data_IF_150946594488
#
_entry.id   IF_150946594488
#
_cell.length_a   1.000
_cell.length_b   1.000
_cell.length_c   1.000
_cell.angle_alpha   90.00
_cell.angle_beta   90.00
_cell.angle_gamma   90.00
#
_symmetry.space_group_name_H-M   'P 1'
#
loop_
_entity.id
_entity.type
_entity.pdbx_description
1 polymer ?
#
# COMPACT_ATOMS: atom_id res chain seq x y z
N UNK A 1 -8.39 -10.75 -10.10
CA UNK A 1 -8.96 -10.26 -8.59
C UNK A 1 -7.82 -9.22 -7.91
N UNK A 2 -6.64 -9.64 -7.87
CA UNK A 2 -5.60 -8.79 -7.31
C UNK A 2 -5.47 -7.24 -7.47
N UNK A 3 -6.24 -6.90 -8.78
CA UNK A 3 -6.15 -5.38 -8.60
C UNK A 3 -6.79 -4.14 -7.68
N UNK A 4 -8.22 -5.28 -7.23
CA UNK A 4 -8.91 -4.07 -6.84
C UNK A 4 -8.07 -4.20 -4.67
N UNK A 5 -7.92 -5.60 -4.83
CA UNK A 5 -6.96 -5.39 -3.69
C UNK A 5 -6.04 -4.31 -3.59
N UNK A 6 -5.09 -4.40 -4.65
CA UNK A 6 -3.75 -3.21 -4.76
C UNK A 6 -4.57 -1.91 -4.42
N UNK A 7 -5.65 -1.64 -5.32
CA UNK A 7 -6.28 -0.28 -4.95
C UNK A 7 -6.65 0.26 -3.51
N UNK A 8 -7.36 -0.91 -3.00
CA UNK A 8 -7.71 -0.87 -1.57
C UNK A 8 -6.40 -0.63 -0.32
N UNK A 9 -5.42 -1.61 -0.83
CA UNK A 9 -4.40 -1.14 0.11
C UNK A 9 -3.66 0.43 -0.31
N UNK A 10 -3.53 0.25 -1.46
CA UNK A 10 -3.08 1.67 -1.87
C UNK A 10 -3.71 2.93 -1.08
N UNK A 11 -5.39 3.01 -1.46
CA UNK A 11 -6.14 3.79 -0.64
C UNK A 11 -6.23 3.72 0.58
N UNK A 12 -5.82 3.24 1.17
CA UNK A 12 -6.09 2.89 2.89
C UNK A 12 -4.90 3.97 2.95
N UNK A 13 -3.41 3.53 2.48
CA UNK A 13 -2.25 3.83 2.54
C UNK A 13 -2.21 5.64 1.85
N UNK A 14 -2.45 5.97 0.95
CA UNK A 14 -2.53 6.98 0.59
C UNK A 14 -3.52 8.07 1.21
N UNK A 15 -4.77 7.98 2.03
CA UNK A 15 -5.01 8.67 2.69
C UNK A 15 -4.77 9.07 3.97
N UNK A 16 -3.81 8.08 4.94
CA UNK A 16 -2.74 8.60 5.66
C UNK A 16 -1.22 8.82 5.62
N UNK A 17 -1.13 8.92 4.22
CA UNK A 17 0.20 8.97 3.34
C UNK A 17 0.54 10.34 2.56
N UNK A 18 1.58 11.06 3.15
CA UNK A 18 1.77 12.31 2.06
C UNK A 18 2.78 11.57 0.76
N UNK A 19 2.06 11.79 -0.60
CA UNK A 19 3.23 11.48 -1.59
C UNK A 19 4.75 11.79 -1.56
N UNK A 20 5.99 11.15 -1.74
CA UNK A 20 7.23 11.45 -1.44
C UNK A 20 7.92 11.23 0.30
N UNK A 21 6.53 11.29 1.24
CA UNK A 21 6.80 11.18 2.63
C UNK A 21 6.79 9.91 2.78
N UNK A 22 7.69 9.19 3.89
CA UNK A 22 7.49 7.92 4.52
C UNK A 22 6.46 7.80 5.79
N UNK A 23 5.52 6.87 4.99
CA UNK A 23 3.98 6.56 6.24
C UNK A 23 4.17 5.15 6.74
N UNK A 24 4.09 5.47 8.37
CA UNK A 24 4.02 3.92 8.73
C UNK A 24 2.78 3.71 8.80
N UNK A 25 2.56 2.10 8.88
CA UNK A 25 0.94 1.49 9.02
C UNK A 25 1.73 0.17 9.79
N UNK A 26 0.69 -0.59 10.34
CA UNK A 26 0.80 -1.82 10.47
C UNK A 26 0.27 -2.85 9.97
N UNK A 27 0.50 -4.24 9.59
CA UNK A 27 -0.29 -5.32 9.03
C UNK A 27 -1.35 -5.47 9.67
N UNK A 28 -1.21 -5.62 10.90
CA UNK A 28 -2.86 -6.28 11.62
C UNK A 28 -4.08 -5.27 11.55
N UNK A 29 -3.68 -3.69 11.50
CA UNK A 29 -4.56 -2.85 10.95
C UNK A 29 -5.46 -2.98 9.48
N UNK A 30 -4.19 -3.07 8.66
CA UNK A 30 -4.36 -3.36 7.45
C UNK A 30 -5.40 -4.96 6.89
N UNK A 31 -4.86 -5.70 7.71
CA UNK A 31 -5.45 -7.09 7.48
C UNK A 31 -7.41 -6.94 7.80
N UNK A 32 -7.72 -6.44 9.26
CA UNK A 32 -8.55 -6.27 9.90
C UNK A 32 -9.77 -5.35 8.34
N UNK A 33 -9.31 -4.14 7.76
CA UNK A 33 -9.52 -3.25 7.09
C UNK A 33 -10.24 -3.84 5.58
N UNK A 34 -9.02 -4.67 5.55
CA UNK A 34 -9.33 -5.11 4.10
C UNK A 34 -9.79 -6.83 4.10
N UNK A 35 -9.57 -7.73 5.59
CA UNK A 35 -10.06 -8.67 5.52
C UNK A 35 -9.23 -9.47 4.66
N UNK A 36 -7.66 -8.91 4.27
CA UNK A 36 -6.71 -9.95 4.11
C UNK A 36 -5.58 -10.57 4.95
N UNK A 37 -5.02 -11.77 4.18
CA UNK A 37 -3.98 -12.33 4.81
C UNK A 37 -2.44 -11.15 5.24
N UNK A 38 -2.14 -11.74 5.84
CA UNK A 38 -0.18 -11.03 6.06
C UNK A 38 0.52 -10.86 5.04
N UNK A 39 0.37 -12.53 4.06
CA UNK A 39 0.90 -12.54 3.25
C UNK A 39 0.82 -12.08 2.06
N UNK A 40 -1.11 -11.81 2.26
CA UNK A 40 -1.01 -11.25 0.84
C UNK A 40 -1.44 -9.97 0.49
N UNK A 41 -1.48 -8.99 1.92
CA UNK A 41 -0.89 -7.72 1.80
C UNK A 41 0.83 -7.57 1.70
N UNK A 42 1.61 -8.45 2.13
CA UNK A 42 2.99 -8.40 1.21
C UNK A 42 3.36 -8.25 0.23
N UNK A 43 2.63 -9.62 -0.69
CA UNK A 43 2.92 -9.75 -1.73
C UNK A 43 2.17 -8.51 -2.72
N UNK A 44 1.12 -8.22 -2.52
CA UNK A 44 0.45 -6.86 -2.46
C UNK A 44 1.04 -5.98 -2.75
N UNK A 45 2.25 -5.23 -1.89
CA UNK A 45 2.88 -3.69 -1.43
C UNK A 45 4.22 -4.53 -2.56
N UNK A 46 4.88 -5.07 -2.32
CA UNK A 46 5.79 -5.90 -3.24
C UNK A 46 5.84 -5.75 -4.67
N UNK A 47 4.04 -6.11 -5.29
CA UNK A 47 3.89 -6.08 -6.21
C UNK A 47 3.68 -4.29 -6.73
N UNK A 48 3.17 -3.20 -6.12
CA UNK A 48 3.12 -2.20 -5.98
C UNK A 48 4.35 -1.38 -5.27
N UNK A 49 5.43 -1.85 -4.94
CA UNK A 49 6.51 -1.23 -5.33
C UNK A 49 7.41 -1.59 -6.67
N UNK A 50 7.39 -3.11 -7.22
CA UNK A 50 7.49 -3.21 -8.87
C UNK A 50 6.70 -2.17 -9.66
N UNK A 51 5.75 -1.76 -8.95
CA UNK A 51 4.97 -0.86 -10.52
C UNK A 51 5.19 0.57 -9.90
N UNK A 52 6.36 0.67 -9.45
CA UNK A 52 6.56 2.14 -9.15
C UNK A 52 5.05 3.51 -8.45
N UNK A 53 4.07 2.23 -7.64
CA UNK A 53 3.22 2.88 -7.04
C UNK A 53 3.63 3.62 -5.73
N UNK A 54 4.18 2.66 -5.05
CA UNK A 54 5.01 3.19 -3.94
C UNK A 54 6.33 3.09 -4.16
N UNK A 55 7.60 4.37 -3.75
CA UNK A 55 8.89 4.49 -4.14
C UNK A 55 9.84 3.60 -2.77
N UNK A 56 9.44 3.46 -1.83
CA UNK A 56 9.91 2.47 -0.82
C UNK A 56 9.02 1.56 0.17
N UNK A 57 9.31 0.20 0.84
CA UNK A 57 8.40 -0.27 1.28
C UNK A 57 9.70 -1.08 2.45
N UNK A 58 9.71 -1.05 3.38
CA UNK A 58 10.18 -1.42 4.27
C UNK A 58 9.69 -1.77 5.52
N UNK A 59 10.04 -3.22 5.93
CA UNK A 59 9.21 -4.17 7.44
C UNK A 59 9.54 -4.00 8.39
N UNK A 60 9.43 -3.04 9.27
CA UNK A 60 9.47 -2.83 10.65
C UNK A 60 8.71 -3.80 11.84
N UNK A 61 9.74 -5.00 12.17
CA UNK A 61 9.17 -6.07 13.03
C UNK A 61 8.16 -6.52 12.57
N UNK A 62 7.53 -7.18 13.55
CA UNK A 62 6.66 -8.55 13.17
C UNK A 62 5.25 -8.07 12.57
N UNK A 63 4.77 -6.66 12.87
CA UNK A 63 3.57 -5.76 12.50
C UNK A 63 3.43 -4.47 12.37
N UNK A 64 4.72 -4.34 11.96
CA UNK A 64 4.92 -2.43 11.35
C UNK A 64 5.22 -2.86 9.70
N UNK A 65 5.06 -1.49 9.23
CA UNK A 65 5.96 -1.14 8.07
C UNK A 65 5.76 0.04 7.71
N UNK A 66 6.95 0.72 7.10
CA UNK A 66 6.89 2.14 6.70
C UNK A 66 6.84 1.90 4.80
N UNK A 67 6.22 2.50 4.11
CA UNK A 67 5.81 3.09 3.07
C UNK A 67 5.70 4.00 2.88
N UNK A 68 6.23 4.30 1.24
CA UNK A 68 6.39 6.18 0.71
C UNK A 68 5.60 5.71 -0.60
N UNK A 69 4.35 6.24 -0.37
CA UNK A 69 3.61 6.57 -1.64
C UNK A 69 4.25 7.03 -2.61
N UNK A 70 4.28 7.34 -4.06
CA UNK A 70 4.51 8.20 -5.08
C UNK A 70 3.61 8.83 -5.63
N UNK A 71 3.55 10.06 -5.88
CA UNK A 71 2.22 10.60 -6.99
C UNK A 71 1.68 10.11 -7.94
N UNK A 72 2.52 9.17 -8.69
CA UNK A 72 2.08 7.57 -9.41
C UNK A 72 0.96 6.96 -8.49
N UNK A 73 1.62 6.47 -8.07
CA UNK A 73 -0.06 5.75 -6.76
C UNK A 73 -1.17 7.15 -6.17
N UNK A 74 -0.91 8.17 -5.52
CA UNK A 74 -2.00 8.69 -5.64
C UNK A 74 -3.16 9.35 -6.82
N UNK A 75 -2.41 9.38 -7.87
CA UNK A 75 -2.91 9.28 -8.64
C UNK A 75 -3.79 8.24 -9.04
N UNK A 76 -3.36 6.88 -9.22
CA UNK A 76 -4.11 5.57 -9.89
C UNK A 76 -5.03 5.48 -8.34
N UNK A 77 -5.26 5.46 -7.14
CA UNK A 77 -6.17 6.04 -6.56
C UNK A 77 -7.38 7.27 -6.20
N UNK A 78 -6.70 8.32 -6.60
CA UNK A 78 -7.62 8.98 -7.34
C UNK A 78 -8.65 8.77 -8.34
N UNK A 79 -7.90 8.40 -9.87
CA UNK A 79 -8.52 8.08 -10.63
C UNK A 79 -9.49 6.45 -10.92
N UNK A 80 -9.26 5.91 -9.57
CA UNK A 80 -9.91 4.48 -9.19
C UNK A 80 -9.61 3.33 -10.34
N UNK A 81 -8.15 3.23 -10.84
CA UNK A 81 -7.96 2.71 -12.06
C UNK A 81 -6.28 2.47 -11.72
N UNK A 82 -5.48 1.41 -12.03
CA UNK A 82 -4.00 1.68 -12.71
C UNK A 82 -3.57 1.31 -14.52
N UNK A 83 -4.41 2.70 -14.57
CA UNK A 83 -3.91 3.34 -16.50
C UNK A 83 -2.64 3.76 -16.41
#
# INVERSE_FOLDING_TARGET
MSDQNKLAILSVISGDSTPGKPARFSFNSLTKTLNLSKEDIDTLLVELNKGRFISQYVKKGVDGFTVIVNQKGLDAVQDGSFI
#
